data_IF_646360242073
#
_entry.id   IF_646360242073
#
_cell.length_a   1.000
_cell.length_b   1.000
_cell.length_c   1.000
_cell.angle_alpha   90.00
_cell.angle_beta   90.00
_cell.angle_gamma   90.00
#
_symmetry.space_group_name_H-M   'P 1'
#
loop_
_entity.id
_entity.type
_entity.pdbx_description
1 polymer ?
#
# COMPACT_ATOMS: atom_id res chain seq x y z
N UNK A 1 14.56 -3.03 10.58
CA UNK A 1 13.33 -3.43 9.50
C UNK A 1 14.00 -3.32 8.46
N UNK A 2 14.72 -4.74 7.78
CA UNK A 2 15.45 -4.56 6.28
C UNK A 2 14.28 -4.46 5.10
N UNK A 3 14.35 -3.31 4.68
CA UNK A 3 13.76 -2.74 3.58
C UNK A 3 14.02 -3.79 2.24
N UNK A 4 13.36 -5.08 2.51
CA UNK A 4 13.79 -5.81 1.00
C UNK A 4 13.28 -4.74 0.16
N UNK A 5 13.98 -4.22 -0.63
CA UNK A 5 14.14 -3.41 -1.59
C UNK A 5 14.47 -5.08 -2.61
N UNK A 6 13.59 -4.95 -3.85
CA UNK A 6 13.64 -5.73 -4.74
C UNK A 6 14.73 -5.18 -5.65
N UNK A 7 16.28 -5.29 -5.84
CA UNK A 7 17.02 -4.86 -7.34
C UNK A 7 16.92 -6.04 -8.35
N UNK A 8 16.94 -7.14 -7.71
CA UNK A 8 16.58 -8.00 -9.45
C UNK A 8 15.61 -7.81 -10.24
N UNK A 9 14.26 -6.94 -8.98
CA UNK A 9 13.59 -7.14 -10.24
C UNK A 9 13.16 -5.61 -10.63
N UNK A 10 13.61 -4.59 -10.06
CA UNK A 10 13.75 -3.44 -10.45
C UNK A 10 14.98 -3.39 -11.81
N UNK A 11 15.91 -3.93 -11.84
CA UNK A 11 17.05 -4.66 -13.13
C UNK A 11 16.35 -5.08 -13.80
N UNK A 12 15.46 -6.28 -13.61
CA UNK A 12 14.41 -6.39 -14.92
C UNK A 12 13.39 -5.69 -15.65
N UNK A 13 13.24 -4.92 -14.71
CA UNK A 13 11.79 -4.00 -15.51
C UNK A 13 12.81 -2.75 -16.42
N UNK A 14 14.15 -2.42 -15.85
CA UNK A 14 15.01 -1.68 -16.53
C UNK A 14 15.44 -2.16 -17.88
N UNK A 15 15.90 -3.03 -17.89
CA UNK A 15 17.12 -3.76 -18.61
C UNK A 15 15.82 -4.07 -20.04
N UNK A 16 14.51 -4.54 -19.48
CA UNK A 16 13.30 -4.61 -20.10
C UNK A 16 12.67 -3.37 -21.13
N UNK A 17 13.12 -2.43 -20.47
CA UNK A 17 12.27 -1.19 -20.70
C UNK A 17 10.90 -1.14 -20.47
N UNK A 18 10.19 -2.46 -19.43
CA UNK A 18 8.77 -2.52 -19.36
C UNK A 18 8.36 -1.29 -18.74
N UNK A 19 8.53 -0.61 -17.82
CA UNK A 19 8.46 0.74 -17.39
C UNK A 19 9.15 1.88 -17.61
N UNK A 20 8.84 2.95 -17.47
CA UNK A 20 9.84 4.12 -17.75
C UNK A 20 10.46 4.17 -16.51
N UNK A 21 11.83 4.38 -16.00
CA UNK A 21 12.68 4.38 -15.11
C UNK A 21 12.04 5.09 -13.76
N UNK A 22 11.42 6.45 -14.20
CA UNK A 22 10.92 7.08 -13.04
C UNK A 22 9.94 6.39 -11.86
N UNK A 23 8.92 5.21 -12.30
CA UNK A 23 8.04 4.24 -12.13
C UNK A 23 8.41 3.35 -11.40
N UNK A 24 9.86 2.55 -11.72
CA UNK A 24 10.41 1.54 -11.34
C UNK A 24 10.37 1.38 -10.07
N UNK A 25 11.04 2.37 -9.24
CA UNK A 25 10.52 2.04 -7.86
C UNK A 25 9.32 2.11 -6.96
N UNK A 26 7.56 2.85 -7.77
CA UNK A 26 6.46 2.28 -7.28
C UNK A 26 6.25 1.18 -7.80
N UNK A 27 6.49 0.58 -8.89
CA UNK A 27 6.55 -1.01 -8.90
C UNK A 27 7.07 -2.09 -8.33
N UNK A 28 8.38 -1.65 -7.76
CA UNK A 28 8.73 -2.58 -6.70
C UNK A 28 8.25 -2.37 -5.37
N UNK A 29 7.91 -0.94 -4.88
CA UNK A 29 7.07 -1.13 -3.96
C UNK A 29 5.64 -1.88 -3.46
N UNK A 30 4.89 -2.04 -4.70
CA UNK A 30 3.88 -2.53 -5.16
C UNK A 30 3.71 -4.38 -5.23
N UNK A 31 5.08 -4.46 -5.52
CA UNK A 31 5.23 -5.97 -6.12
C UNK A 31 5.73 -6.63 -4.33
N UNK A 32 6.57 -5.39 -3.52
CA UNK A 32 6.88 -6.38 -1.87
C UNK A 32 5.66 -6.08 -1.49
N UNK A 33 4.45 -5.05 -1.22
CA UNK A 33 3.64 -5.45 -0.45
C UNK A 33 2.51 -6.82 -1.07
N UNK A 34 2.90 -6.56 -2.09
CA UNK A 34 2.07 -7.68 -2.74
C UNK A 34 2.29 -9.24 -2.23
N UNK A 35 4.22 -9.40 -2.54
CA UNK A 35 4.61 -10.78 -1.75
C UNK A 35 4.76 -10.69 -0.25
N UNK A 36 4.50 -9.78 0.07
CA UNK A 36 4.07 -10.06 1.86
C UNK A 36 3.08 -10.30 2.21
N UNK A 37 1.81 -9.81 1.01
CA UNK A 37 0.38 -10.40 1.15
C UNK A 37 0.17 -11.82 0.88
N UNK A 38 1.06 -12.10 -0.01
CA UNK A 38 0.44 -13.39 -0.46
C UNK A 38 1.21 -14.60 0.19
N UNK A 39 2.05 -14.44 1.39
CA UNK A 39 2.68 -15.07 2.33
C UNK A 39 1.60 -15.92 3.40
N UNK A 40 0.81 -14.65 3.53
CA UNK A 40 -0.12 -15.71 4.59
C UNK A 40 -1.13 -16.33 3.85
N UNK A 41 -1.33 -16.18 2.80
CA UNK A 41 -2.66 -17.42 1.87
C UNK A 41 -1.91 -18.36 0.83
N UNK A 42 -1.25 -18.88 1.04
CA UNK A 42 -0.12 -19.82 -0.02
C UNK A 42 -0.98 -20.62 -1.10
N UNK A 43 -2.18 -21.12 -0.50
CA UNK A 43 -2.84 -22.21 -1.12
C UNK A 43 -3.86 -21.49 -2.12
N UNK A 44 -3.82 -19.92 -2.54
CA UNK A 44 -4.85 -19.10 -3.24
C UNK A 44 -4.06 -19.18 -4.83
N UNK A 45 -4.77 -19.28 -5.81
CA UNK A 45 -4.69 -19.38 -7.30
C UNK A 45 -4.09 -17.70 -7.03
N UNK A 46 -3.33 -16.88 -8.23
CA UNK A 46 -2.36 -16.38 -8.49
C UNK A 46 -3.38 -14.94 -8.50
N UNK A 47 -4.50 -15.13 -9.48
CA UNK A 47 -5.57 -14.48 -9.91
C UNK A 47 -6.50 -13.66 -8.65
N UNK A 48 -6.61 -14.73 -8.04
CA UNK A 48 -7.52 -14.95 -6.48
C UNK A 48 -6.48 -13.87 -5.20
N UNK A 49 -4.99 -14.18 -5.63
CA UNK A 49 -4.30 -13.53 -4.33
C UNK A 49 -4.58 -12.25 -4.84
N UNK A 50 -4.23 -11.71 -6.21
CA UNK A 50 -4.34 -10.41 -6.82
C UNK A 50 -5.42 -9.47 -6.70
N UNK A 51 -6.82 -10.35 -6.73
CA UNK A 51 -7.92 -9.76 -6.69
C UNK A 51 -8.04 -9.40 -5.02
N UNK A 52 -7.78 -10.55 -4.25
CA UNK A 52 -8.20 -10.00 -2.61
C UNK A 52 -7.06 -8.65 -2.31
N UNK A 53 -6.02 -8.91 -2.59
CA UNK A 53 -4.76 -7.72 -2.21
C UNK A 53 -5.56 -6.44 -3.09
N UNK A 54 -6.00 -6.42 -4.34
CA UNK A 54 -6.62 -5.36 -4.79
C UNK A 54 -7.79 -4.76 -3.63
N UNK A 55 -8.45 -5.64 -2.89
CA UNK A 55 -9.69 -5.36 -2.30
C UNK A 55 -9.09 -4.84 -1.13
N UNK A 56 -8.43 -5.31 -0.41
CA UNK A 56 -7.26 -5.08 0.74
C UNK A 56 -7.21 -3.80 0.43
N UNK A 57 -6.11 -3.37 -0.64
CA UNK A 57 -5.76 -1.85 -0.90
C UNK A 57 -7.02 -1.02 -0.91
N UNK A 58 -8.59 -1.21 -1.42
CA UNK A 58 -9.26 -0.16 -1.50
C UNK A 58 -10.03 -0.28 0.12
N UNK A 59 -10.31 -1.51 0.97
CA UNK A 59 -10.65 -1.29 2.30
C UNK A 59 -9.48 -0.09 3.13
N UNK A 60 -8.17 -0.48 3.04
CA UNK A 60 -7.29 0.58 3.72
C UNK A 60 -7.15 2.13 3.39
N UNK A 61 -7.38 2.47 2.13
CA UNK A 61 -7.92 3.55 1.64
C UNK A 61 -9.39 4.44 1.66
N UNK A 62 -10.11 2.99 2.33
CA UNK A 62 -11.46 3.75 2.71
C UNK A 62 -11.58 4.09 4.18
N UNK A 63 -10.58 3.47 4.62
CA UNK A 63 -10.29 3.56 6.32
C UNK A 63 -9.35 4.59 6.64
N UNK A 64 -8.42 4.79 5.90
CA UNK A 64 -7.89 6.38 6.14
C UNK A 64 -8.56 7.68 5.55
N UNK A 65 -9.25 7.66 4.81
CA UNK A 65 -10.50 8.60 4.27
C UNK A 65 -11.57 8.94 5.38
N UNK A 66 -11.70 7.83 5.82
CA UNK A 66 -13.07 8.20 7.18
C UNK A 66 -12.01 8.28 8.53
N UNK A 67 -11.04 8.33 8.78
CA UNK A 67 -10.25 8.46 9.97
C UNK A 67 -9.97 10.29 9.39
N UNK A 68 -9.35 10.33 8.17
CA UNK A 68 -9.19 11.79 8.00
C UNK A 68 -10.58 12.97 8.05
N UNK A 69 -11.18 12.13 7.94
CA UNK A 69 -13.43 12.67 7.92
C UNK A 69 -13.11 12.94 9.45
N UNK A 70 -13.19 11.94 10.77
CA UNK A 70 -13.43 11.86 11.72
C UNK A 70 -12.71 12.81 12.43
N UNK A 71 -11.39 13.25 11.82
CA UNK A 71 -10.12 14.06 12.46
C UNK A 71 -10.35 15.82 12.47
N UNK A 72 -10.94 15.47 11.03
CA UNK A 72 -11.54 16.91 10.88
C UNK A 72 -12.89 17.43 11.33
N UNK A 73 -13.57 16.43 11.59
CA UNK A 73 -14.67 16.36 12.70
C UNK A 73 -14.75 16.89 14.05
N UNK A 74 -13.51 16.33 14.59
CA UNK A 74 -13.60 16.91 16.04
C UNK A 74 -13.27 18.27 16.27
N UNK A 75 -14.19 19.03 16.98
CA UNK A 75 -14.35 20.55 16.89
C UNK A 75 -13.17 20.61 18.13
N UNK A 76 -12.30 21.40 17.98
CA UNK A 76 -11.57 21.41 18.91
C UNK A 76 -11.97 22.10 20.26
N UNK A 77 -11.69 21.21 21.28
CA UNK A 77 -12.48 20.91 22.52
C UNK A 77 -10.72 21.90 22.99
N UNK A 78 -10.84 22.87 22.79
CA UNK A 78 -10.04 24.01 23.62
C UNK A 78 -10.26 25.53 23.63
N UNK A 79 -11.18 25.24 24.91
CA UNK A 79 -12.05 26.61 24.89
C UNK A 79 -13.24 26.79 25.86
N UNK A 80 -13.44 25.78 26.94
CA UNK A 80 -14.18 26.53 28.23
C UNK A 80 -13.73 25.46 29.41
N UNK A 81 -12.73 25.85 29.98
CA UNK A 81 -12.32 25.84 31.22
C UNK A 81 -11.77 27.46 31.50
N UNK A 82 -12.34 28.31 32.08
CA UNK A 82 -12.13 29.12 32.96
C UNK A 82 -13.40 30.21 32.97
N UNK A 83 -14.59 30.01 33.92
CA UNK A 83 -14.89 30.89 35.11
C UNK A 83 -15.51 30.44 36.06
#
# INVERSE_FOLDING_TARGET
MRKMVLPEFQEYLRSKSLVNEKYIRFYAHWARKFLAFSKNDPNLSHDLQVQKFLNYLKEQKNIANRQARQANEVPEISGHSAA
#
